data_IF_851611794347
#
_entry.id   IF_851611794347
#
_cell.length_a   1.000
_cell.length_b   1.000
_cell.length_c   1.000
_cell.angle_alpha   90.00
_cell.angle_beta   90.00
_cell.angle_gamma   90.00
#
_symmetry.space_group_name_H-M   'P 1'
#
loop_
_entity.id
_entity.type
_entity.pdbx_description
1 polymer ?
#
# COMPACT_ATOMS: atom_id res chain seq x y z
N UNK A 1 -14.23 -1.13 9.76
CA UNK A 1 -13.66 -0.86 8.18
C UNK A 1 -14.45 -1.54 6.69
N UNK A 2 -14.55 -0.72 6.47
CA UNK A 2 -14.90 -1.17 4.61
C UNK A 2 -14.01 -2.30 4.49
N UNK A 3 -14.57 -3.80 4.23
CA UNK A 3 -13.55 -4.88 3.51
C UNK A 3 -13.22 -4.86 1.98
N UNK A 4 -12.13 -4.53 1.47
CA UNK A 4 -11.74 -4.02 0.38
C UNK A 4 -11.92 -5.26 -0.36
N UNK A 5 -12.08 -5.38 -1.60
CA UNK A 5 -11.66 -6.77 -2.90
C UNK A 5 -10.48 -6.63 -3.15
N UNK A 6 -9.83 -5.40 -2.90
CA UNK A 6 -8.36 -4.85 -3.23
C UNK A 6 -7.37 -5.87 -2.17
N UNK A 7 -8.20 -6.21 -1.24
CA UNK A 7 -7.36 -6.66 -0.11
C UNK A 7 -6.26 -8.20 0.08
N UNK A 8 -7.25 -9.38 -0.74
CA UNK A 8 -6.93 -10.31 -0.99
C UNK A 8 -5.84 -10.56 -2.21
N UNK A 9 -6.24 -9.58 -3.28
CA UNK A 9 -5.22 -9.64 -4.64
C UNK A 9 -3.94 -8.80 -3.51
N UNK A 10 -3.94 -7.75 -2.88
CA UNK A 10 -2.97 -7.25 -2.44
C UNK A 10 -1.80 -8.15 -1.63
N UNK A 11 -2.56 -9.15 -0.87
CA UNK A 11 -1.73 -10.34 -0.30
C UNK A 11 -1.28 -11.20 -1.11
N UNK A 12 -1.79 -11.59 -2.07
CA UNK A 12 -1.60 -12.58 -3.23
C UNK A 12 -0.28 -12.02 -3.77
N UNK A 13 -0.75 -10.84 -4.60
CA UNK A 13 1.31 -10.29 -4.84
C UNK A 13 1.93 -10.31 -3.98
N UNK A 14 2.07 -10.29 -2.47
CA UNK A 14 2.81 -10.04 -1.66
C UNK A 14 3.70 -11.18 -1.57
N UNK A 15 2.89 -12.26 -2.17
CA UNK A 15 3.40 -13.89 -2.09
C UNK A 15 4.24 -14.16 -2.88
N UNK A 16 3.82 -13.02 -4.17
CA UNK A 16 4.59 -13.62 -5.52
C UNK A 16 6.00 -12.51 -6.32
N UNK A 17 5.18 -11.24 -5.64
CA UNK A 17 6.72 -10.44 -6.14
C UNK A 17 7.38 -9.96 -4.55
N UNK A 18 8.83 -9.60 -4.89
CA UNK A 18 9.20 -8.82 -3.60
C UNK A 18 8.87 -7.68 -3.47
N UNK A 19 8.55 -7.03 -4.41
CA UNK A 19 7.86 -5.12 -4.56
C UNK A 19 6.55 -4.96 -4.97
N UNK A 20 5.94 -4.68 -4.07
CA UNK A 20 3.77 -4.01 -4.60
C UNK A 20 3.74 -2.78 -4.83
N UNK A 21 3.73 -2.54 -5.85
CA UNK A 21 3.25 -1.13 -5.75
C UNK A 21 1.81 -0.83 -5.62
N UNK A 22 0.79 -0.44 -4.56
CA UNK A 22 -0.21 0.35 -4.89
C UNK A 22 -0.52 1.47 -5.40
N UNK A 23 -1.10 1.64 -6.45
CA UNK A 23 -1.26 2.81 -7.18
C UNK A 23 -2.75 3.08 -7.08
N UNK A 24 -2.90 4.51 -6.99
CA UNK A 24 -3.97 5.29 -7.18
C UNK A 24 -4.31 6.65 -6.54
N UNK A 25 -5.54 7.07 -7.00
CA UNK A 25 -5.95 8.36 -6.71
C UNK A 25 -5.04 9.05 -4.92
N UNK A 26 -4.89 10.33 -4.70
CA UNK A 26 -5.60 10.84 -3.51
C UNK A 26 -6.67 10.16 -2.62
N UNK A 27 -6.45 10.29 -1.63
CA UNK A 27 -7.89 9.60 -0.99
C UNK A 27 -8.58 8.54 -1.05
N UNK A 28 -7.75 7.48 -1.85
CA UNK A 28 -8.63 6.12 -2.54
C UNK A 28 -8.22 4.98 -1.48
N UNK A 29 -7.59 5.29 -0.55
CA UNK A 29 -7.38 4.63 0.98
C UNK A 29 -6.53 3.76 0.48
N UNK A 30 -5.18 3.80 -0.25
CA UNK A 30 -4.12 2.91 -0.35
C UNK A 30 -3.64 2.92 1.26
N UNK A 31 -3.31 4.16 1.96
CA UNK A 31 -2.64 3.88 3.19
C UNK A 31 -3.09 3.06 4.25
N UNK A 32 -4.69 3.17 4.49
CA UNK A 32 -5.84 2.36 5.25
C UNK A 32 -5.81 0.78 4.65
N UNK A 33 -5.21 0.42 3.20
CA UNK A 33 -5.66 -0.43 3.08
C UNK A 33 -4.02 -1.61 3.39
N UNK A 34 -2.69 -0.69 2.80
CA UNK A 34 -1.85 -1.15 3.25
C UNK A 34 -1.21 -1.89 4.88
N UNK A 35 -1.73 -0.58 5.75
CA UNK A 35 -1.63 -1.04 6.99
C UNK A 35 -2.47 -1.94 7.58
N UNK A 36 -3.59 -1.98 6.87
CA UNK A 36 -4.53 -3.24 7.73
C UNK A 36 -3.93 -4.29 7.40
N UNK A 37 -3.33 -4.64 6.37
CA UNK A 37 -3.17 -6.22 5.65
C UNK A 37 -1.63 -6.28 6.26
N UNK A 38 -1.00 -5.48 6.55
CA UNK A 38 0.50 -5.70 6.61
C UNK A 38 0.73 -5.09 8.34
N UNK A 39 0.19 -5.07 9.57
CA UNK A 39 -0.12 -4.35 10.24
C UNK A 39 1.36 -4.32 11.17
N UNK A 40 2.49 -5.44 10.71
CA UNK A 40 3.51 -5.80 11.73
C UNK A 40 4.64 -5.40 11.24
N UNK A 41 4.30 -4.52 9.82
CA UNK A 41 5.37 -4.25 8.91
C UNK A 41 5.81 -2.88 9.04
N UNK A 42 7.25 -2.04 9.40
CA UNK A 42 7.31 -0.99 9.48
C UNK A 42 6.82 -0.20 8.62
N UNK A 43 6.01 1.43 8.60
CA UNK A 43 5.69 2.36 8.05
C UNK A 43 6.59 3.21 7.82
N UNK A 44 6.95 3.78 6.56
CA UNK A 44 7.67 5.27 6.49
C UNK A 44 6.57 5.79 5.18
N UNK A 45 6.36 7.30 5.75
CA UNK A 45 5.65 8.32 5.38
C UNK A 45 6.74 9.20 4.93
N UNK A 46 7.34 9.21 3.34
CA UNK A 46 7.97 10.12 2.32
C UNK A 46 7.53 11.38 2.16
N UNK A 47 6.38 11.70 2.39
CA UNK A 47 5.85 13.22 2.69
C UNK A 47 6.89 13.93 3.75
N UNK A 48 7.22 12.98 5.00
CA UNK A 48 7.94 13.54 6.13
C UNK A 48 8.99 13.85 5.51
N UNK A 49 9.53 15.46 6.12
CA UNK A 49 10.60 15.78 5.59
C UNK A 49 11.90 15.16 5.73
N UNK A 50 12.05 14.53 7.57
CA UNK A 50 13.33 14.20 8.00
C UNK A 50 13.26 12.85 7.43
N UNK A 51 11.85 11.99 6.95
CA UNK A 51 12.57 10.81 6.18
C UNK A 51 12.97 11.16 4.95
N UNK A 52 12.23 12.15 4.46
CA UNK A 52 12.56 12.26 2.99
C UNK A 52 14.14 12.32 2.43
N UNK A 53 14.62 13.13 3.54
CA UNK A 53 16.06 14.07 3.75
C UNK A 53 17.03 12.52 4.08
N UNK A 54 16.89 11.75 4.87
CA UNK A 54 17.45 10.68 5.04
C UNK A 54 17.84 9.73 4.03
N UNK A 55 16.22 9.32 3.26
CA UNK A 55 16.27 8.60 2.26
C UNK A 55 16.89 9.55 0.83
N UNK A 56 17.02 10.36 0.59
CA UNK A 56 17.64 10.88 -0.76
C UNK A 56 19.06 11.45 -0.32
N UNK A 57 19.78 11.43 0.90
CA UNK A 57 20.76 11.99 1.60
C UNK A 57 21.94 10.64 1.18
N UNK A 58 21.59 9.46 1.76
CA UNK A 58 21.90 7.97 1.93
C UNK A 58 21.17 6.93 1.81
N UNK A 59 20.69 7.09 0.63
CA UNK A 59 19.62 5.49 0.44
C UNK A 59 19.75 4.35 1.00
N UNK A 60 21.25 3.79 0.86
CA UNK A 60 21.35 2.86 1.14
C UNK A 60 21.47 2.19 2.82
N UNK A 61 21.92 3.48 3.30
CA UNK A 61 21.92 3.21 5.09
C UNK A 61 20.33 3.65 5.10
N UNK A 62 19.48 4.13 4.65
CA UNK A 62 18.06 4.19 4.46
C UNK A 62 17.12 3.05 4.85
N UNK A 63 18.08 2.31 3.21
CA UNK A 63 17.23 0.96 3.63
C UNK A 63 17.42 -0.38 4.28
N UNK A 64 18.90 0.12 4.72
CA UNK A 64 19.46 -0.74 5.95
C UNK A 64 18.43 -1.09 7.17
N UNK A 65 17.93 0.00 7.37
CA UNK A 65 17.13 0.19 8.74
C UNK A 65 16.54 -0.45 8.62
N UNK A 66 15.54 -0.93 7.82
CA UNK A 66 14.59 -1.88 6.89
C UNK A 66 14.84 -3.29 6.12
N UNK A 67 15.60 -4.14 7.22
CA UNK A 67 16.25 -5.26 6.59
C UNK A 67 15.34 -6.29 6.24
N UNK A 68 14.27 -6.42 6.82
CA UNK A 68 13.23 -7.29 6.84
C UNK A 68 11.96 -6.27 5.56
N UNK A 69 12.34 -5.54 4.96
CA UNK A 69 11.30 -4.89 4.29
C UNK A 69 10.43 -3.58 5.25
N UNK A 70 9.75 -2.79 4.44
CA UNK A 70 9.00 -2.03 4.78
C UNK A 70 7.73 -1.42 4.03
N UNK A 71 6.60 -0.42 4.66
CA UNK A 71 5.58 -0.08 3.56
C UNK A 71 6.18 1.47 3.42
N UNK A 72 6.66 2.04 2.30
CA UNK A 72 6.69 3.14 1.72
C UNK A 72 5.77 3.89 1.35
N UNK A 73 5.24 4.57 2.00
CA UNK A 73 3.76 5.18 1.50
C UNK A 73 4.35 6.83 0.58
N UNK A 74 3.71 7.14 -0.62
CA UNK A 74 4.27 8.04 -0.99
C UNK A 74 5.33 8.37 -1.99
N UNK A 75 5.53 7.07 -2.29
CA UNK A 75 7.45 6.56 -2.91
C UNK A 75 7.51 7.95 -4.07
N UNK A 76 6.89 8.70 -4.39
CA UNK A 76 7.13 9.44 -5.58
C UNK A 76 7.85 10.58 -5.10
N UNK A 77 7.73 10.60 -3.86
CA UNK A 77 8.14 11.60 -3.03
C UNK A 77 9.90 11.42 -2.98
N UNK A 78 10.55 10.20 -3.08
CA UNK A 78 11.70 9.72 -2.96
C UNK A 78 11.88 8.34 -4.34
N UNK A 79 11.88 9.24 -5.43
CA UNK A 79 11.51 7.88 -6.67
C UNK A 79 13.32 6.78 -6.74
N UNK A 80 14.08 7.39 -6.72
CA UNK A 80 15.64 6.82 -6.44
C UNK A 80 15.71 5.80 -5.99
N UNK A 81 14.73 5.70 -4.38
CA UNK A 81 14.72 4.60 -3.46
C UNK A 81 14.52 3.07 -4.57
N UNK A 82 13.93 3.46 -5.66
CA UNK A 82 13.40 1.97 -6.25
C UNK A 82 14.66 1.31 -6.71
N UNK A 83 15.53 1.56 -7.36
CA UNK A 83 16.83 1.56 -7.89
C UNK A 83 17.49 1.06 -6.81
N UNK A 84 17.54 1.53 -5.59
CA UNK A 84 18.48 0.43 -4.39
C UNK A 84 17.58 -0.62 -4.06
N UNK A 85 16.51 -0.22 -3.94
CA UNK A 85 15.51 -1.29 -3.40
C UNK A 85 15.35 -2.68 -4.49
N UNK A 86 15.95 -2.28 -5.84
CA UNK A 86 16.17 -3.80 -6.51
C UNK A 86 17.55 -4.36 -6.24
N UNK A 87 18.22 -3.78 -6.07
CA UNK A 87 19.34 -4.56 -5.72
C UNK A 87 19.39 -5.58 -4.72
N UNK A 88 18.51 -4.83 -3.56
CA UNK A 88 18.21 -5.78 -2.23
C UNK A 88 17.36 -7.02 -2.75
N UNK A 89 16.11 -6.80 -3.52
CA UNK A 89 15.48 -7.68 -3.32
C UNK A 89 16.27 -8.52 -4.36
N UNK A 90 17.17 -8.62 -5.12
CA UNK A 90 18.17 -9.04 -6.37
C UNK A 90 19.04 -10.59 -5.76
N UNK A 91 19.09 -10.08 -4.52
CA UNK A 91 20.27 -10.49 -3.37
C UNK A 91 19.13 -11.33 -2.83
N UNK A 92 18.11 -10.56 -1.74
CA UNK A 92 17.52 -11.49 -0.74
C UNK A 92 16.77 -12.89 -1.05
N UNK A 93 16.23 -12.61 -2.61
CA UNK A 93 15.08 -13.38 -3.07
C UNK A 93 13.87 -13.39 -2.13
N UNK A 94 13.29 -12.37 -1.64
CA UNK A 94 12.65 -12.54 -0.71
C UNK A 94 11.23 -11.63 -1.23
N UNK A 95 9.90 -12.64 -1.26
CA UNK A 95 9.04 -12.18 -1.50
C UNK A 95 8.04 -10.98 -0.56
N UNK A 96 7.17 -10.01 -0.43
CA UNK A 96 6.74 -9.01 -0.14
C UNK A 96 7.24 -7.97 0.84
N UNK A 97 8.92 -8.02 0.58
CA UNK A 97 9.85 -6.96 1.03
C UNK A 97 9.45 -5.93 0.65
N UNK A 98 8.68 -5.03 -0.08
CA UNK A 98 8.70 -3.81 0.02
C UNK A 98 7.22 -3.48 -0.27
N UNK A 99 6.45 -3.01 0.22
CA UNK A 99 4.88 -1.99 -0.23
C UNK A 99 4.96 -1.30 -0.20
N UNK A 100 4.69 -0.34 -1.59
CA UNK A 100 4.77 0.61 -1.47
C UNK A 100 3.44 1.41 -2.13
N UNK A 101 3.43 2.78 -1.69
CA UNK A 101 2.16 3.68 -2.03
C UNK A 101 2.66 5.17 -3.12
N UNK A 102 1.68 5.15 -3.92
CA UNK A 102 1.78 6.25 -4.41
C UNK A 102 0.74 6.89 -5.54
N UNK A 103 0.66 7.78 -5.95
CA UNK A 103 0.04 8.12 -7.15
C UNK A 103 0.80 8.01 -8.76
N UNK A 104 -0.05 7.85 -9.85
CA UNK A 104 0.21 7.29 -10.84
C UNK A 104 1.43 8.02 -11.76
N UNK A 105 1.80 9.23 -11.13
CA UNK A 105 3.24 9.40 -12.00
C UNK A 105 4.51 8.74 -12.09
N UNK A 106 4.44 8.00 -11.25
CA UNK A 106 5.76 7.27 -11.12
C UNK A 106 5.75 6.24 -11.97
N UNK A 107 4.87 5.51 -12.59
CA UNK A 107 5.12 4.61 -13.62
C UNK A 107 5.15 5.22 -15.00
N UNK A 108 4.86 6.69 -15.23
CA UNK A 108 5.35 7.28 -16.49
C UNK A 108 6.76 7.63 -16.46
N UNK A 109 7.78 6.86 -15.27
CA UNK A 109 9.08 6.77 -15.51
C UNK A 109 9.57 5.70 -16.39
N UNK A 110 9.76 5.62 -17.85
CA UNK A 110 10.26 4.38 -18.70
C UNK A 110 11.32 4.02 -18.40
N UNK A 111 12.28 4.23 -17.28
CA UNK A 111 13.49 3.67 -16.92
C UNK A 111 13.02 2.89 -15.17
N UNK A 112 11.65 3.41 -15.06
CA UNK A 112 12.05 2.34 -13.47
C UNK A 112 10.55 1.21 -14.23
N UNK A 113 10.02 0.80 -15.04
CA UNK A 113 8.69 -0.03 -15.67
C UNK A 113 10.13 -0.75 -16.34
N UNK A 114 10.97 -0.58 -17.01
CA UNK A 114 11.82 -1.66 -17.13
C UNK A 114 12.32 -2.36 -16.49
N UNK A 115 12.99 -1.36 -15.34
CA UNK A 115 13.87 -1.99 -14.23
C UNK A 115 13.25 -2.61 -12.97
N UNK A 116 11.99 -2.71 -12.63
CA UNK A 116 11.17 -3.25 -12.05
C UNK A 116 10.26 -4.69 -12.75
N UNK A 117 10.69 -4.63 -13.97
CA UNK A 117 10.07 -6.10 -15.01
C UNK A 117 10.35 -7.42 -14.10
N UNK A 118 8.97 -8.30 -13.61
CA UNK A 118 9.15 -8.95 -13.08
C UNK A 118 9.51 -9.15 -11.51
N UNK A 119 9.64 -7.85 -11.23
CA UNK A 119 10.08 -7.87 -9.53
C UNK A 119 9.21 -7.38 -9.00
N UNK A 120 8.73 -6.86 -9.88
CA UNK A 120 7.30 -5.45 -8.82
C UNK A 120 5.81 -5.84 -9.31
N UNK A 121 4.72 -6.50 -8.96
CA UNK A 121 3.18 -6.31 -9.09
C UNK A 121 2.93 -4.58 -8.44
N UNK A 122 1.53 -4.47 -9.73
CA UNK A 122 0.74 -3.00 -9.56
C UNK A 122 -0.19 -3.58 -8.85
N UNK A 123 -0.72 -3.02 -8.56
CA UNK A 123 -2.00 -3.09 -7.59
C UNK A 123 -3.03 -1.51 -8.18
N UNK A 124 -4.17 -1.52 -8.65
CA UNK A 124 -4.66 -0.41 -8.97
C UNK A 124 -5.75 -0.05 -8.16
N UNK A 125 -6.00 0.82 -7.09
CA UNK A 125 -6.60 1.40 -6.25
C UNK A 125 -7.53 2.08 -6.41
N UNK A 126 -8.44 1.77 -7.23
CA UNK A 126 -9.90 2.96 -7.50
C UNK A 126 -10.32 3.15 -6.52
N UNK A 127 -11.63 4.35 -6.30
CA UNK A 127 -12.09 5.14 -5.20
C UNK A 127 -13.27 3.85 -4.63
N UNK A 128 -13.46 4.36 -3.55
CA UNK A 128 -15.07 2.93 -2.76
C UNK A 128 -16.02 2.40 -4.33
N UNK A 129 -15.79 1.10 -4.63
CA UNK A 129 -16.87 0.84 -6.15
C UNK A 129 -18.48 0.95 -4.56
N UNK A 130 -19.16 0.94 -5.84
CA UNK A 130 -20.91 1.07 -5.27
C UNK A 130 -21.11 0.27 -4.50
N UNK A 131 -20.70 -1.45 -4.95
CA UNK A 131 -20.92 -2.43 -4.20
C UNK A 131 -20.08 -2.25 -3.04
N UNK A 132 -18.62 -1.87 -2.56
CA UNK A 132 -18.44 -1.54 -1.61
C UNK A 132 -19.13 -0.90 -0.31
N UNK A 133 -19.23 0.09 -1.37
CA UNK A 133 -20.47 1.24 -0.40
C UNK A 133 -21.72 0.51 0.37
N UNK A 134 -22.19 -0.26 -0.97
CA UNK A 134 -23.53 -0.44 -0.83
C UNK A 134 -23.43 -1.64 0.55
N UNK A 135 -22.66 -2.62 0.39
CA UNK A 135 -22.52 -3.08 1.54
C UNK A 135 -22.24 -2.62 3.11
N UNK A 136 -21.58 -1.64 2.96
CA UNK A 136 -21.58 -0.70 4.63
C UNK A 136 -22.78 -0.05 4.90
N UNK A 137 -23.94 0.52 3.71
CA UNK A 137 -25.59 1.00 3.75
C UNK A 137 -26.11 0.09 4.40
N UNK A 138 -26.16 -1.54 3.83
CA UNK A 138 -26.73 -2.48 4.54
C UNK A 138 -26.49 -2.84 5.42
N UNK A 139 -25.47 -2.81 5.91
CA UNK A 139 -24.99 -3.31 7.40
C UNK A 139 -24.98 -2.16 8.53
N UNK A 140 -25.33 -0.52 8.31
CA UNK A 140 -26.12 0.36 8.93
C UNK A 140 -27.57 0.59 9.31
N UNK A 141 -28.42 -0.05 7.96
CA UNK A 141 -29.29 -0.16 7.82
C UNK A 141 -29.64 -1.26 8.90
N UNK A 142 -28.60 -2.29 8.95
CA UNK A 142 -29.50 -3.70 9.73
C UNK A 142 -29.25 -3.54 11.09
N UNK A 143 -28.17 -2.38 11.47
CA UNK A 143 -27.61 -2.26 12.86
C UNK A 143 -29.05 -0.78 13.12
N UNK A 144 -29.63 -0.05 12.82
CA UNK A 144 -30.73 0.93 12.71
C UNK A 144 -32.12 -0.17 13.32
N UNK A 145 -32.29 -0.79 12.47
CA UNK A 145 -33.41 -1.66 12.40
C UNK A 145 -33.40 -2.32 13.69
N UNK A 146 -32.34 -3.00 13.97
CA UNK A 146 -32.00 -3.41 15.14
C UNK A 146 -31.80 -2.98 16.75
N UNK A 147 -31.71 -2.17 16.53
CA UNK A 147 -31.87 -0.30 17.80
C UNK A 147 -33.35 0.08 17.76
N UNK A 148 -34.05 0.11 16.85
CA UNK A 148 -35.89 0.15 16.63
C UNK A 148 -36.49 -0.81 17.49
N UNK A 149 -36.05 -2.07 17.50
CA UNK A 149 -36.91 -3.27 17.87
C UNK A 149 -36.51 -3.40 19.42
N UNK A 150 -35.78 -2.52 19.65
CA UNK A 150 -35.59 -2.86 21.88
C UNK A 150 -37.14 -1.64 22.11
N UNK A 151 -37.20 -0.37 21.32
CA UNK A 151 -37.80 0.44 21.93
C UNK A 151 -39.85 0.14 21.40
N UNK A 152 -39.79 -0.92 21.51
CA UNK A 152 -41.30 -1.46 21.07
C UNK A 152 -41.68 -2.58 22.17
N UNK A 153 -40.92 -2.60 23.12
CA UNK A 153 -41.36 -3.38 24.12
C UNK A 153 -41.14 -3.17 25.86
N UNK A 154 -41.91 -2.04 25.79
CA UNK A 154 -42.17 -1.57 27.04
C UNK A 154 -44.09 -0.89 26.74
#
# INVERSE_FOLDING_TARGET
>A
MIKRQSREKLKEYSREFPVVYVNGPRQSGKTTLVKSVFPKKPYVLLEDLDKREAATTDPRKFLADYPEGAIFDEIQECPQLLSYMLGIVDNKKKNGMFILTGSHNILMLDKVKQSLAGRMAILDLLPLSLSELASKIKTLVLILNLSDSEYVAT
#
